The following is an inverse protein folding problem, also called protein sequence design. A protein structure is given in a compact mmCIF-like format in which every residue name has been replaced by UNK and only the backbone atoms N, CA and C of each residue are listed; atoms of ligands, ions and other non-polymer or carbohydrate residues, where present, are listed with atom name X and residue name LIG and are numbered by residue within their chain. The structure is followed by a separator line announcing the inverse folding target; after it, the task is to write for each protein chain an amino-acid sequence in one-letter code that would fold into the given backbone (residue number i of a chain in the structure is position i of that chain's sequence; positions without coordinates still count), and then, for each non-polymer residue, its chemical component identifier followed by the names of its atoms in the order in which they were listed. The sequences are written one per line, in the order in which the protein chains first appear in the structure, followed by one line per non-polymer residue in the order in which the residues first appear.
data_IF_751248494697
#
_entry.id   IF_751248494697
#
_cell.length_a   1.000
_cell.length_b   1.000
_cell.length_c   1.000
_cell.angle_alpha   90.00
_cell.angle_beta   90.00
_cell.angle_gamma   90.00
#
_symmetry.space_group_name_H-M   'P 1'
#
loop_
_entity.id
_entity.type
_entity.pdbx_description
1 polymer ?
#
# COMPACT_ATOMS: atom_id res chain seq x y z
N UNK A 1 23.41 17.34 -8.39
CA UNK A 1 21.80 17.52 -8.26
C UNK A 1 21.33 15.82 -8.28
N UNK A 2 21.87 14.82 -7.91
CA UNK A 2 21.66 13.23 -8.11
C UNK A 2 19.88 12.80 -7.48
N UNK A 3 19.49 12.57 -8.62
CA UNK A 3 17.72 11.81 -8.08
C UNK A 3 18.45 11.02 -6.94
N UNK A 4 17.69 10.78 -5.95
CA UNK A 4 17.68 9.06 -5.20
C UNK A 4 16.60 8.37 -5.87
N UNK A 5 17.64 7.84 -6.83
CA UNK A 5 16.77 6.35 -6.86
C UNK A 5 17.46 6.13 -6.47
N UNK A 6 16.82 4.65 -5.73
CA UNK A 6 17.08 3.89 -4.89
C UNK A 6 18.25 2.56 -5.82
N UNK A 7 19.38 2.49 -5.73
CA UNK A 7 20.24 1.74 -6.57
C UNK A 7 19.79 0.81 -7.18
N UNK A 8 19.37 0.61 -8.11
CA UNK A 8 18.75 -0.37 -9.01
C UNK A 8 19.73 -1.66 -9.35
N UNK A 9 20.58 -2.03 -8.22
CA UNK A 9 20.65 -3.57 -8.02
C UNK A 9 19.69 -4.56 -7.98
N UNK A 10 18.19 -4.10 -8.09
CA UNK A 10 16.90 -4.60 -7.45
C UNK A 10 16.69 -5.92 -8.47
N UNK A 11 17.05 -6.93 -7.95
CA UNK A 11 16.37 -8.32 -8.88
C UNK A 11 15.03 -7.55 -8.37
N UNK A 12 14.38 -8.00 -9.64
CA UNK A 12 12.93 -7.59 -9.56
C UNK A 12 12.01 -8.45 -8.73
N UNK A 13 11.02 -7.97 -8.25
CA UNK A 13 10.24 -8.47 -7.34
C UNK A 13 9.36 -9.49 -8.14
N UNK A 14 9.13 -10.48 -7.64
CA UNK A 14 8.70 -11.71 -8.55
C UNK A 14 6.85 -11.53 -8.53
N UNK A 15 6.27 -12.00 -9.93
CA UNK A 15 4.90 -11.47 -9.81
C UNK A 15 4.15 -12.70 -9.96
N UNK A 16 2.85 -13.29 -10.28
CA UNK A 16 2.31 -14.12 -10.52
C UNK A 16 0.70 -13.64 -10.77
N UNK A 17 0.26 -14.12 -11.89
CA UNK A 17 -0.87 -14.05 -12.90
C UNK A 17 -0.97 -12.25 -13.33
N UNK A 18 -0.20 -11.69 -13.04
CA UNK A 18 -0.56 -9.57 -13.32
C UNK A 18 0.74 -9.78 -13.75
N UNK A 19 0.39 -8.53 -14.22
CA UNK A 19 1.87 -7.70 -14.98
C UNK A 19 1.34 -6.56 -15.70
N UNK A 20 1.91 -5.56 -15.56
CA UNK A 20 1.76 -4.33 -16.07
C UNK A 20 1.76 -4.59 -17.81
N UNK A 21 3.02 -5.42 -18.40
CA UNK A 21 3.07 -5.68 -19.52
C UNK A 21 2.25 -6.43 -20.43
N UNK A 22 1.24 -7.29 -19.55
CA UNK A 22 0.43 -8.06 -20.39
C UNK A 22 -1.13 -7.77 -19.51
N UNK A 23 -1.29 -6.51 -19.40
CA UNK A 23 -1.97 -5.92 -18.71
C UNK A 23 -3.42 -5.95 -19.76
N UNK A 24 -4.65 -6.17 -19.78
CA UNK A 24 -5.74 -5.38 -20.26
C UNK A 24 -5.89 -4.35 -20.16
N UNK A 25 -6.17 -3.78 -21.46
CA UNK A 25 -6.98 -2.42 -21.26
C UNK A 25 -8.27 -1.91 -20.22
N UNK A 26 -8.59 -0.95 -19.76
CA UNK A 26 -9.88 -0.69 -19.10
C UNK A 26 -10.61 -0.98 -20.34
N UNK A 27 -10.75 -0.25 -21.34
CA UNK A 27 -11.66 -0.38 -22.33
C UNK A 27 -12.14 -2.21 -22.43
N UNK A 28 -11.31 -3.01 -22.65
CA UNK A 28 -10.98 -4.30 -23.02
C UNK A 28 -11.33 -5.44 -22.00
N UNK A 29 -11.42 -4.95 -20.68
CA UNK A 29 -12.03 -5.83 -19.39
C UNK A 29 -13.64 -5.86 -19.64
N UNK A 30 -13.47 -7.49 -18.96
CA UNK A 30 -14.62 -7.80 -19.11
C UNK A 30 -15.13 -8.06 -17.44
N UNK A 31 -16.32 -8.56 -17.24
CA UNK A 31 -16.99 -8.60 -15.65
C UNK A 31 -16.61 -9.87 -15.24
N UNK A 32 -16.05 -11.21 -15.71
CA UNK A 32 -15.34 -12.19 -15.52
C UNK A 32 -13.84 -12.26 -15.07
N UNK A 33 -13.18 -11.59 -15.86
CA UNK A 33 -11.92 -11.13 -15.47
C UNK A 33 -11.69 -10.01 -14.21
N UNK A 34 -12.79 -9.04 -14.16
CA UNK A 34 -12.76 -8.68 -12.64
C UNK A 34 -13.14 -9.43 -11.64
N UNK A 35 -13.95 -10.43 -11.83
CA UNK A 35 -13.82 -10.91 -10.81
C UNK A 35 -12.86 -11.77 -10.62
N UNK A 36 -12.28 -12.54 -11.14
CA UNK A 36 -11.01 -13.31 -11.16
C UNK A 36 -10.50 -12.53 -10.17
N UNK A 37 -9.53 -11.31 -11.04
CA UNK A 37 -8.56 -10.43 -10.33
C UNK A 37 -9.13 -10.48 -8.79
N UNK A 38 -10.34 -10.26 -8.18
CA UNK A 38 -10.62 -9.82 -7.30
C UNK A 38 -10.42 -12.06 -5.82
N UNK A 39 -10.58 -12.46 -6.72
CA UNK A 39 -11.02 -13.93 -6.26
C UNK A 39 -9.33 -14.10 -6.03
N UNK A 40 -8.04 -13.80 -6.95
CA UNK A 40 -6.65 -14.42 -6.94
C UNK A 40 -6.41 -13.94 -5.55
N UNK A 41 -6.27 -12.28 -4.98
CA UNK A 41 -6.05 -12.01 -3.70
C UNK A 41 -7.01 -12.46 -2.52
N UNK A 42 -8.56 -13.08 -2.65
CA UNK A 42 -9.08 -13.46 -1.61
C UNK A 42 -8.12 -14.73 -0.59
N UNK A 43 -7.89 -14.58 0.54
CA UNK A 43 -7.63 -15.66 1.26
C UNK A 43 -8.38 -16.78 1.94
N UNK A 44 -9.69 -16.36 1.78
CA UNK A 44 -11.38 -16.79 2.42
C UNK A 44 -12.08 -17.30 1.32
N UNK A 45 -11.78 -18.51 1.02
CA UNK A 45 -12.86 -18.66 -0.23
C UNK A 45 -14.20 -18.52 0.66
N UNK A 46 -14.96 -17.92 0.78
CA UNK A 46 -16.04 -17.77 1.63
C UNK A 46 -17.22 -16.81 0.48
N UNK A 47 -18.25 -17.00 0.58
CA UNK A 47 -19.14 -16.05 0.02
C UNK A 47 -19.95 -14.75 0.75
N UNK A 48 -19.07 -15.01 2.01
CA UNK A 48 -19.42 -13.70 2.95
C UNK A 48 -18.34 -12.06 1.98
N UNK A 49 -18.94 -11.22 2.12
CA UNK A 49 -18.74 -10.08 1.90
C UNK A 49 -17.07 -9.74 2.80
N UNK A 50 -16.11 -9.68 1.78
CA UNK A 50 -14.63 -9.60 2.69
C UNK A 50 -13.90 -8.21 1.63
N UNK A 51 -13.14 -7.33 2.40
CA UNK A 51 -12.10 -6.31 1.85
C UNK A 51 -10.32 -6.90 1.98
N UNK A 52 -10.07 -6.63 1.27
CA UNK A 52 -8.82 -6.64 1.49
C UNK A 52 -7.62 -5.32 1.27
N UNK A 53 -7.54 -4.73 2.37
CA UNK A 53 -6.95 -3.27 1.86
C UNK A 53 -5.53 -3.27 1.94
N UNK A 54 -5.00 -2.59 0.85
CA UNK A 54 -3.36 -2.47 0.81
C UNK A 54 -2.80 -1.83 0.02
N UNK A 55 -1.48 -1.08 -0.33
CA UNK A 55 -0.65 0.11 -0.68
C UNK A 55 -0.38 -0.36 -1.88
N UNK A 56 -0.37 0.99 -2.83
CA UNK A 56 -0.01 1.02 -3.68
C UNK A 56 1.13 1.78 -3.81
N UNK A 57 2.56 1.91 -4.03
CA UNK A 57 3.12 3.11 -2.62
C UNK A 57 2.31 4.14 -2.44
N UNK A 58 2.47 5.40 -2.17
CA UNK A 58 1.55 6.01 -1.18
C UNK A 58 -0.26 6.02 -1.55
N UNK A 59 -0.57 5.32 -2.76
CA UNK A 59 -2.12 4.98 -2.97
C UNK A 59 -2.63 4.41 -2.69
N UNK A 60 -3.70 4.15 -2.12
CA UNK A 60 -4.45 3.20 -0.88
C UNK A 60 -5.18 2.38 -2.04
N UNK A 61 -5.20 1.03 -1.62
CA UNK A 61 -6.02 0.14 -2.65
C UNK A 61 -6.71 -0.91 -2.26
N UNK A 62 -7.88 -0.91 -2.41
CA UNK A 62 -8.94 -1.77 -1.81
C UNK A 62 -10.14 -2.80 -2.71
N UNK A 63 -9.65 -4.15 -2.14
CA UNK A 63 -10.31 -4.92 -3.31
C UNK A 63 -11.16 -5.49 -2.65
N UNK A 64 -12.61 -5.56 -3.46
CA UNK A 64 -14.16 -5.89 -2.39
C UNK A 64 -14.28 -6.90 -3.09
N UNK A 65 -14.62 -7.92 -2.26
CA UNK A 65 -15.71 -9.37 -2.30
C UNK A 65 -16.77 -9.13 -2.01
N UNK A 66 -17.33 -10.33 -2.75
CA UNK A 66 -19.30 -10.47 -2.51
C UNK A 66 -19.88 -9.28 -1.45
N UNK A 67 -19.55 -8.27 -1.77
CA UNK A 67 -20.16 -7.03 -1.51
C UNK A 67 -21.39 -6.79 -1.86
N UNK A 68 -22.53 -6.98 -0.54
CA UNK A 68 -24.16 -7.15 -0.73
C UNK A 68 -24.44 -6.11 -0.56
N UNK A 69 -25.77 -5.36 -0.69
CA UNK A 69 -26.59 -3.89 -0.34
C UNK A 69 -27.97 -4.25 -1.17
N UNK A 70 -28.84 -3.39 -0.34
CA UNK A 70 -30.26 -3.34 -1.29
C UNK A 70 -30.28 -2.88 -2.72
N UNK A 71 -28.92 -2.42 -3.21
CA UNK A 71 -28.68 -1.93 -4.75
C UNK A 71 -28.32 -3.14 -5.42
N UNK A 72 -27.47 -3.81 -4.97
CA UNK A 72 -27.06 -5.06 -5.50
C UNK A 72 -25.76 -5.96 -5.37
N UNK A 73 -24.42 -6.77 -5.36
CA UNK A 73 -23.74 -6.87 -5.04
C UNK A 73 -22.50 -6.47 -5.68
N UNK A 74 -21.57 -6.24 -5.41
CA UNK A 74 -20.01 -5.90 -6.14
C UNK A 74 -18.80 -6.84 -5.92
N UNK A 75 -18.36 -6.71 -7.42
CA UNK A 75 -16.37 -7.43 -6.82
C UNK A 75 -16.06 -6.54 -7.25
N UNK A 76 -14.22 -6.36 -7.24
CA UNK A 76 -13.64 -5.78 -7.71
C UNK A 76 -12.31 -4.85 -6.98
N UNK A 77 -11.85 -3.74 -7.66
CA UNK A 77 -10.51 -3.12 -6.76
C UNK A 77 -11.03 -1.20 -6.86
N UNK A 78 -10.82 -1.08 -5.97
CA UNK A 78 -10.96 0.47 -5.98
C UNK A 78 -9.31 0.94 -5.59
N UNK A 79 -8.84 1.54 -6.19
CA UNK A 79 -7.63 2.76 -5.92
C UNK A 79 -7.77 3.82 -5.78
N UNK A 80 -7.43 4.84 -4.45
CA UNK A 80 -7.17 6.02 -4.42
C UNK A 80 -6.30 6.86 -4.51
N UNK A 81 -5.98 7.63 -5.47
CA UNK A 81 -4.99 8.59 -5.60
C UNK A 81 -4.36 9.23 -4.81
N UNK A 82 -3.73 9.34 -3.96
CA UNK A 82 -3.89 10.64 -2.86
C UNK A 82 -5.25 11.13 -2.62
N UNK A 83 -5.33 12.32 -2.58
CA UNK A 83 -6.55 13.44 -2.80
C UNK A 83 -7.09 14.00 -3.94
N UNK A 84 -6.09 13.43 -5.36
CA UNK A 84 -6.62 14.20 -5.99
C UNK A 84 -7.95 12.74 -6.71
N UNK A 85 -8.16 11.12 -7.08
CA UNK A 85 -8.65 10.85 -7.77
C UNK A 85 -9.62 9.48 -7.28
N UNK A 86 -10.31 9.09 -7.69
CA UNK A 86 -10.25 7.22 -7.32
C UNK A 86 -10.38 6.56 -8.67
N UNK A 87 -9.98 5.66 -8.78
CA UNK A 87 -10.34 4.55 -9.97
C UNK A 87 -11.21 3.53 -9.30
N UNK A 88 -12.45 2.97 -9.59
CA UNK A 88 -12.79 1.74 -9.39
C UNK A 88 -13.11 1.17 -10.58
N UNK A 89 -13.00 -0.41 -10.69
CA UNK A 89 -13.05 -1.10 -11.50
C UNK A 89 -13.55 -2.62 -11.05
N UNK A 90 -15.00 -2.44 -11.12
CA UNK A 90 -16.27 -3.42 -10.16
C UNK A 90 -16.84 -4.37 -11.80
N UNK A 91 -17.20 -5.46 -11.66
CA UNK A 91 -18.05 -6.18 -11.57
C UNK A 91 -19.43 -6.29 -10.69
N UNK A 92 -20.66 -5.41 -11.02
CA UNK A 92 -21.90 -5.51 -10.73
C UNK A 92 -23.30 -5.69 -11.00
N UNK A 93 -23.97 -6.61 -9.70
CA UNK A 93 -25.05 -7.03 -10.19
C UNK A 93 -25.86 -6.38 -9.80
N UNK A 94 -26.68 -5.77 -10.28
CA UNK A 94 -27.82 -4.61 -10.06
C UNK A 94 -29.30 -5.36 -9.34
N UNK A 95 -29.79 -4.95 -8.20
CA UNK A 95 -30.65 -6.06 -7.90
C UNK A 95 -32.26 -5.10 -8.86
N UNK A 96 -32.43 -6.55 -9.48
CA UNK A 96 -33.30 -6.30 -10.25
C UNK A 96 -35.20 -6.46 -9.84
N UNK A 97 -35.99 -5.91 -9.16
CA UNK A 97 -37.52 -6.89 -9.20
C UNK A 97 -37.95 -7.62 -10.00
N UNK A 98 -38.20 -9.17 -9.35
CA UNK A 98 -39.02 -10.31 -10.06
C UNK A 98 -39.40 -9.87 -11.31
N UNK A 99 -40.48 -8.66 -10.86
CA UNK A 99 -41.71 -8.69 -11.77
C UNK A 99 -40.92 -7.94 -13.51
N UNK A 100 -40.14 -7.11 -12.64
CA UNK A 100 -39.01 -5.88 -14.07
C UNK A 100 -38.56 -7.40 -14.47
N UNK A 101 -37.79 -8.29 -14.09
CA UNK A 101 -37.07 -9.49 -15.00
C UNK A 101 -38.06 -10.31 -15.37
N UNK A 102 -39.80 -10.41 -15.00
CA UNK A 102 -40.29 -11.36 -15.64
C UNK A 102 -40.71 -10.51 -17.30
N UNK A 103 -40.90 -9.02 -17.43
CA UNK A 103 -41.41 -8.62 -18.27
C UNK A 103 -39.83 -8.35 -19.66
N UNK A 104 -39.57 -8.34 -18.72
CA UNK A 104 -38.14 -8.71 -19.80
C UNK A 104 -37.40 -9.93 -19.69
N UNK A 105 -38.13 -10.93 -19.39
CA UNK A 105 -37.81 -12.28 -20.27
C UNK A 105 -36.35 -12.81 -19.55
N UNK A 106 -36.16 -12.67 -18.37
CA UNK A 106 -34.57 -12.82 -17.90
C UNK A 106 -34.64 -13.54 -16.04
N UNK A 107 -33.73 -14.41 -16.17
CA UNK A 107 -33.78 -14.87 -15.14
C UNK A 107 -33.28 -14.77 -14.03
N UNK A 108 -32.28 -14.14 -14.45
CA UNK A 108 -31.01 -13.49 -13.52
C UNK A 108 -30.72 -12.11 -13.77
N UNK A 109 -30.55 -10.97 -12.99
CA UNK A 109 -30.17 -9.68 -13.43
C UNK A 109 -28.55 -9.35 -14.38
N UNK A 110 -28.55 -8.88 -14.91
CA UNK A 110 -27.01 -8.51 -15.66
C UNK A 110 -26.05 -8.01 -15.22
N UNK A 111 -25.07 -8.77 -14.87
CA UNK A 111 -23.38 -8.57 -13.93
C UNK A 111 -22.93 -7.52 -15.48
N UNK A 112 -22.68 -6.01 -14.54
CA UNK A 112 -22.41 -4.87 -15.67
C UNK A 112 -20.86 -4.85 -15.30
N UNK A 113 -20.26 -4.39 -15.86
CA UNK A 113 -18.41 -3.59 -15.59
C UNK A 113 -18.62 -2.38 -15.88
N UNK A 114 -18.59 -1.93 -14.31
CA UNK A 114 -18.18 -0.93 -14.06
C UNK A 114 -17.05 -0.27 -13.83
N UNK A 115 -16.47 0.69 -14.46
CA UNK A 115 -15.30 1.17 -14.41
C UNK A 115 -15.75 2.64 -14.66
N UNK A 116 -15.05 3.28 -13.65
CA UNK A 116 -15.40 4.80 -12.94
C UNK A 116 -14.34 5.74 -12.33
N UNK A 117 -14.28 6.85 -12.40
CA UNK A 117 -13.39 7.81 -12.09
C UNK A 117 -14.31 8.67 -11.28
N UNK A 118 -13.47 9.26 -10.38
CA UNK A 118 -14.39 10.22 -9.46
C UNK A 118 -13.00 11.35 -9.02
N UNK A 119 -13.09 12.28 -9.30
CA UNK A 119 -12.38 13.96 -8.28
C UNK A 119 -12.66 13.41 -7.62
N UNK A 120 -11.43 14.01 -6.16
CA UNK A 120 -12.05 14.30 -4.72
C UNK A 120 -11.40 15.49 -4.81
N UNK A 121 -10.62 16.28 -5.42
CA UNK A 121 -10.03 17.71 -5.12
C UNK A 121 -11.25 18.59 -5.54
N UNK A 122 -11.99 18.36 -6.11
CA UNK A 122 -13.00 19.16 -6.55
C UNK A 122 -14.46 18.81 -5.59
N UNK A 123 -14.48 19.98 -4.87
CA UNK A 123 -16.23 19.94 -4.55
C UNK A 123 -17.55 19.24 -5.39
N UNK A 124 -17.23 19.42 -6.72
CA UNK A 124 -18.12 19.01 -7.67
C UNK A 124 -17.65 17.72 -7.63
N UNK A 125 -18.21 17.05 -7.29
CA UNK A 125 -17.97 15.27 -6.84
C UNK A 125 -18.66 14.58 -8.08
N UNK A 126 -18.30 14.59 -9.72
CA UNK A 126 -18.84 13.87 -10.59
C UNK A 126 -17.94 12.77 -10.80
N UNK A 127 -18.81 11.55 -10.18
CA UNK A 127 -18.32 10.06 -10.74
C UNK A 127 -18.46 10.14 -12.06
N UNK A 128 -17.70 9.75 -13.06
CA UNK A 128 -17.94 9.45 -14.37
C UNK A 128 -17.39 7.99 -14.83
N UNK A 129 -17.96 7.63 -15.89
CA UNK A 129 -18.02 6.24 -16.27
C UNK A 129 -16.60 6.29 -17.32
N UNK A 130 -15.44 5.73 -17.13
CA UNK A 130 -14.58 5.72 -18.09
C UNK A 130 -14.57 5.88 -19.63
N UNK A 131 -15.77 5.47 -20.25
CA UNK A 131 -15.73 5.69 -21.68
C UNK A 131 -16.47 6.55 -21.76
N UNK A 132 -16.79 7.40 -20.88
CA UNK A 132 -17.17 8.84 -21.34
C UNK A 132 -16.60 9.91 -20.91
N UNK A 133 -14.90 9.53 -20.80
CA UNK A 133 -14.03 10.40 -20.64
C UNK A 133 -13.26 10.80 -22.05
N UNK A 134 -13.80 12.33 -22.02
CA UNK A 134 -13.23 12.86 -23.21
C UNK A 134 -11.59 13.24 -23.35
N UNK A 135 -11.19 13.74 -21.81
CA UNK A 135 -9.88 14.10 -21.92
C UNK A 135 -8.62 12.79 -22.08
N UNK A 136 -7.85 12.66 -23.31
CA UNK A 136 -7.10 11.85 -23.42
C UNK A 136 -5.92 11.51 -23.07
N UNK A 137 -5.73 12.67 -21.99
CA UNK A 137 -4.12 12.77 -20.83
C UNK A 137 -5.14 11.93 -19.24
N UNK A 138 -6.02 11.95 -19.20
CA UNK A 138 -6.72 11.39 -17.93
C UNK A 138 -7.22 10.08 -18.62
N UNK A 139 -7.12 9.65 -19.72
CA UNK A 139 -7.06 8.20 -19.79
C UNK A 139 -5.99 7.21 -20.06
N UNK A 140 -5.12 8.14 -20.66
CA UNK A 140 -3.70 7.42 -20.59
C UNK A 140 -2.88 7.44 -19.06
N UNK A 141 -3.32 8.11 -18.25
CA UNK A 141 -3.17 7.73 -16.62
C UNK A 141 -4.03 7.20 -16.23
N UNK A 142 -5.00 6.63 -16.06
CA UNK A 142 -6.14 5.57 -15.65
C UNK A 142 -5.80 4.59 -16.04
N UNK A 143 -5.12 4.11 -17.45
CA UNK A 143 -4.49 2.95 -18.33
C UNK A 143 -3.68 3.12 -17.53
N UNK A 144 -2.38 3.72 -17.14
CA UNK A 144 -1.06 3.87 -16.30
C UNK A 144 -1.61 3.18 -15.11
N UNK A 145 -2.17 3.84 -14.58
CA UNK A 145 -2.50 3.28 -12.84
C UNK A 145 -3.02 2.41 -13.12
N UNK A 146 -3.91 1.95 -13.74
CA UNK A 146 -4.18 0.26 -14.26
C UNK A 146 -2.96 -0.89 -14.39
N UNK A 147 -2.25 -0.47 -15.07
CA UNK A 147 -0.76 -1.27 -15.54
C UNK A 147 0.12 -1.11 -14.50
N UNK A 148 0.60 -0.76 -13.66
CA UNK A 148 0.49 -0.25 -11.75
C UNK A 148 0.16 -1.17 -10.78
N UNK A 149 -1.21 -1.05 -11.64
CA UNK A 149 -2.02 -1.78 -10.23
C UNK A 149 -1.90 -3.40 -10.54
N UNK A 150 -2.20 -3.68 -11.95
CA UNK A 150 -1.67 -5.29 -12.35
C UNK A 150 -0.26 -5.48 -11.75
N UNK A 151 0.70 -4.93 -11.65
CA UNK A 151 2.12 -5.74 -11.16
C UNK A 151 1.76 -5.25 -9.69
N UNK A 152 1.21 -4.70 -8.94
CA UNK A 152 1.06 -4.48 -7.81
C UNK A 152 0.50 -5.70 -7.07
N UNK A 153 -0.63 -5.95 -7.99
CA UNK A 153 -1.48 -7.06 -7.50
C UNK A 153 -0.73 -8.64 -7.86
N UNK A 154 0.16 -8.47 -8.82
CA UNK A 154 0.98 -9.54 -9.42
C UNK A 154 2.10 -10.32 -8.20
N UNK A 155 2.83 -9.29 -8.02
CA UNK A 155 4.00 -9.15 -6.18
C UNK A 155 2.91 -9.90 -5.77
N UNK A 156 2.09 -8.96 -5.34
CA UNK A 156 0.73 -9.60 -3.93
C UNK A 156 0.59 -10.93 -3.84
N UNK A 157 0.01 -11.25 -5.42
CA UNK A 157 -0.20 -12.73 -5.52
C UNK A 157 0.65 -13.68 -5.23
N UNK A 158 1.89 -13.80 -5.78
CA UNK A 158 3.33 -14.35 -5.07
C UNK A 158 3.79 -14.54 -4.56
N UNK A 159 4.01 -13.24 -3.48
CA UNK A 159 3.59 -13.23 -1.75
C UNK A 159 3.07 -14.35 -1.34
N UNK A 160 1.92 -14.32 -1.82
CA UNK A 160 1.03 -15.03 -0.72
C UNK A 160 1.15 -16.43 -0.79
N UNK A 161 0.89 -17.00 -2.13
CA UNK A 161 1.05 -18.06 -2.52
C UNK A 161 2.56 -19.18 -1.99
N UNK A 162 3.54 -17.75 -2.15
CA UNK A 162 5.12 -18.53 -1.76
C UNK A 162 5.38 -18.06 0.04
N UNK A 163 4.15 -18.33 0.67
CA UNK A 163 3.99 -18.09 1.70
C UNK A 163 4.34 -16.85 2.52
N UNK A 164 4.67 -15.52 1.99
CA UNK A 164 5.29 -14.26 1.95
C UNK A 164 6.57 -14.01 2.63
N UNK A 165 7.49 -14.36 1.52
CA UNK A 165 9.03 -14.90 1.77
C UNK A 165 9.38 -13.26 2.20
N UNK A 166 8.89 -12.31 2.04
CA UNK A 166 9.07 -10.95 2.24
C UNK A 166 8.86 -10.20 3.40
N UNK A 167 7.35 -11.02 3.96
CA UNK A 167 7.08 -10.47 5.40
C UNK A 167 7.94 -11.38 6.35
N UNK A 168 8.21 -12.77 5.97
CA UNK A 168 9.22 -13.70 6.57
C UNK A 168 10.66 -13.22 6.93
N UNK A 169 10.92 -12.71 5.87
CA UNK A 169 12.25 -11.92 6.02
C UNK A 169 12.66 -10.83 6.66
N UNK A 170 11.74 -9.85 6.51
CA UNK A 170 11.57 -8.79 7.66
C UNK A 170 11.27 -8.67 9.16
N UNK A 171 10.37 -10.22 8.91
CA UNK A 171 10.18 -10.44 11.16
C UNK A 171 11.38 -11.03 11.11
N UNK A 172 12.06 -12.01 10.58
CA UNK A 172 13.60 -12.38 10.74
C UNK A 172 14.57 -11.86 11.20
N UNK A 173 14.70 -10.23 9.99
CA UNK A 173 15.48 -9.98 9.89
C UNK A 173 15.78 -8.49 10.73
N UNK A 174 14.70 -8.39 11.26
CA UNK A 174 14.59 -7.19 11.96
C UNK A 174 13.84 -6.92 13.61
N UNK A 175 15.10 -7.90 13.46
CA UNK A 175 14.47 -8.37 15.54
C UNK A 175 14.28 -7.50 16.37
N UNK A 176 13.92 -7.80 16.95
CA UNK A 176 13.26 -6.60 18.57
C UNK A 176 14.40 -6.21 19.15
N UNK A 177 15.67 -7.17 19.53
CA UNK A 177 17.02 -6.24 19.95
C UNK A 177 17.70 -5.47 18.89
N UNK A 178 17.69 -5.64 17.68
CA UNK A 178 18.26 -5.22 16.73
C UNK A 178 16.92 -3.32 16.50
N UNK A 179 16.17 -3.89 16.67
CA UNK A 179 15.34 -2.23 16.89
C UNK A 179 15.40 -1.74 18.38
N UNK A 180 16.06 -2.18 19.32
CA UNK A 180 16.15 -1.78 20.63
C UNK A 180 17.31 -0.97 20.62
N UNK A 181 18.36 -1.78 19.51
CA UNK A 181 19.65 -1.46 19.95
C UNK A 181 19.91 0.15 19.32
N UNK A 182 19.04 0.49 17.66
CA UNK A 182 18.95 1.50 16.69
C UNK A 182 18.08 2.64 17.55
N UNK A 183 16.97 2.77 18.61
CA UNK A 183 16.52 3.11 19.43
C UNK A 183 17.00 3.64 20.65
N UNK A 184 18.37 2.86 21.13
CA UNK A 184 19.53 3.14 21.97
C UNK A 184 20.66 3.87 21.35
N UNK A 185 20.55 4.16 20.28
CA UNK A 185 22.08 5.15 19.35
C UNK A 185 22.39 6.46 20.31
N UNK A 186 23.37 6.42 20.11
CA UNK A 186 24.17 7.43 21.41
C UNK A 186 23.79 8.69 20.46
N UNK A 187 23.45 8.99 19.16
CA UNK A 187 23.46 10.05 18.47
C UNK A 187 21.84 10.52 18.98
N UNK A 188 20.80 9.85 19.53
CA UNK A 188 19.54 10.31 20.15
C UNK A 188 19.62 11.34 21.81
N UNK A 189 20.90 10.74 22.28
CA UNK A 189 21.23 11.53 23.31
C UNK A 189 22.29 12.45 23.38
N UNK A 190 22.94 12.58 22.29
CA UNK A 190 23.90 13.26 21.79
C UNK A 190 23.74 14.82 21.27
N UNK A 191 22.25 15.33 20.80
CA UNK A 191 22.26 16.09 19.47
C UNK A 191 20.78 16.57 20.33
N UNK A 192 20.09 17.73 19.92
CA UNK A 192 19.13 18.43 20.42
C UNK A 192 17.89 17.57 18.74
N UNK A 193 16.78 17.03 19.71
CA UNK A 193 16.17 16.42 18.74
C UNK A 193 15.24 17.39 18.17
N UNK A 194 14.18 17.34 17.14
CA UNK A 194 12.83 17.61 16.57
C UNK A 194 12.11 16.15 17.50
N UNK A 195 10.97 16.73 17.78
CA UNK A 195 9.88 16.24 17.97
C UNK A 195 8.74 16.00 17.12
N UNK A 196 8.08 14.53 16.88
CA UNK A 196 7.22 14.70 16.29
C UNK A 196 5.91 13.78 16.84
N UNK A 197 5.50 14.35 17.41
CA UNK A 197 4.36 13.49 18.19
C UNK A 197 4.95 12.52 19.43
N UNK A 198 5.26 11.54 20.00
CA UNK A 198 6.00 10.84 20.93
C UNK A 198 7.06 10.49 20.31
N UNK A 199 7.58 11.01 18.98
CA UNK A 199 8.66 10.33 18.55
C UNK A 199 10.01 11.84 18.97
N UNK A 200 11.11 11.28 19.00
CA UNK A 200 12.17 12.45 18.92
C UNK A 200 13.59 11.57 17.91
N UNK A 201 13.52 13.19 17.03
CA UNK A 201 14.21 12.50 15.79
C UNK A 201 15.04 13.81 15.09
N UNK A 202 15.84 13.03 14.13
CA UNK A 202 16.71 14.23 13.33
C UNK A 202 16.92 13.20 12.00
N UNK A 203 17.43 14.62 11.19
CA UNK A 203 17.45 13.71 9.55
C UNK A 203 18.80 13.96 9.13
N UNK A 204 19.03 12.98 8.68
CA UNK A 204 20.24 12.56 7.96
C UNK A 204 20.40 11.61 7.24
N UNK A 205 21.49 12.09 5.83
CA UNK A 205 21.23 11.72 4.63
C UNK A 205 19.98 11.32 3.77
N UNK A 206 18.86 12.16 3.94
CA UNK A 206 17.54 12.58 3.56
C UNK A 206 16.74 11.18 4.25
N UNK A 207 17.10 10.84 5.49
CA UNK A 207 16.16 10.05 6.17
C UNK A 207 15.72 10.91 7.52
N UNK A 208 14.36 10.88 8.18
CA UNK A 208 13.94 11.24 9.59
C UNK A 208 14.17 9.95 10.23
N UNK A 209 15.15 10.41 11.20
CA UNK A 209 15.45 8.65 11.66
C UNK A 209 14.92 9.72 13.42
N UNK A 210 13.95 8.73 13.92
CA UNK A 210 13.06 9.28 14.91
C UNK A 210 12.90 7.48 15.76
N UNK A 211 13.11 8.22 17.16
CA UNK A 211 12.66 6.88 18.12
C UNK A 211 11.56 7.23 19.18
N UNK A 212 11.35 6.25 19.86
CA UNK A 212 10.30 6.36 21.11
C UNK A 212 10.70 5.27 21.87
N UNK A 213 10.87 5.99 23.11
CA UNK A 213 11.75 4.39 24.12
C UNK A 213 10.84 4.50 25.36
N UNK A 214 9.56 5.37 25.61
CA UNK A 214 8.66 5.64 26.62
C UNK A 214 7.64 4.73 26.40
N UNK A 215 7.92 2.88 26.75
CA UNK A 215 7.25 1.95 26.79
C UNK A 215 7.94 1.08 25.50
N UNK A 216 7.14 0.62 24.67
CA UNK A 216 7.59 -0.21 23.42
C UNK A 216 8.41 0.43 22.48
N UNK A 217 9.66 -0.52 22.82
CA UNK A 217 10.85 0.32 21.33
C UNK A 217 10.08 0.47 19.87
N UNK A 218 10.05 1.91 19.48
CA UNK A 218 9.64 1.59 18.59
C UNK A 218 10.95 2.80 17.33
N UNK A 219 11.13 2.83 15.99
CA UNK A 219 11.03 3.49 15.24
C UNK A 219 10.56 4.25 14.41
N UNK A 220 10.34 5.58 14.06
CA UNK A 220 10.15 5.86 12.15
C UNK A 220 11.39 6.45 11.93
N UNK A 221 10.57 5.71 10.70
CA UNK A 221 11.71 6.58 9.45
C UNK A 221 10.58 7.00 8.36
N UNK A 222 11.31 8.33 7.89
CA UNK A 222 10.42 9.00 7.10
C UNK A 222 11.06 9.56 5.92
N UNK A 223 11.13 9.89 4.80
CA UNK A 223 11.32 10.00 4.06
C UNK A 223 10.44 11.15 3.08
N UNK A 224 10.94 12.18 2.02
CA UNK A 224 10.45 12.98 1.12
C UNK A 224 10.22 12.38 -0.22
N UNK A 225 9.00 11.83 -0.50
CA UNK A 225 8.14 11.27 -1.63
C UNK A 225 8.82 12.42 -2.45
N UNK A 226 9.59 11.63 -3.87
CA UNK A 226 9.89 12.31 -4.89
C UNK A 226 9.23 13.07 -6.06
N UNK A 227 8.20 12.21 -6.03
CA UNK A 227 6.74 12.45 -7.00
C UNK A 227 5.48 13.81 -6.44
N UNK A 228 5.66 13.65 -5.10
CA UNK A 228 4.25 15.08 -4.47
C UNK A 228 5.71 15.74 -3.75
N UNK A 229 6.43 15.47 -3.07
CA UNK A 229 7.32 16.25 -1.96
C UNK A 229 6.64 16.24 -0.47
N UNK A 230 5.45 15.17 -0.35
CA UNK A 230 5.37 14.96 0.60
C UNK A 230 6.10 14.36 1.59
N UNK A 231 5.96 14.00 3.13
CA UNK A 231 6.64 13.24 3.47
C UNK A 231 6.04 11.96 4.61
N UNK A 232 6.40 10.91 3.81
CA UNK A 232 5.92 9.36 4.08
C UNK A 232 6.44 8.62 5.08
N UNK A 233 6.93 7.89 5.71
CA UNK A 233 6.57 7.17 6.81
C UNK A 233 6.70 5.78 7.41
N UNK A 234 7.75 5.16 7.52
CA UNK A 234 7.29 3.55 7.99
C UNK A 234 7.67 3.87 9.57
N UNK A 235 6.49 3.12 10.18
CA UNK A 235 6.80 2.79 12.04
C UNK A 235 7.46 1.17 12.03
N UNK A 236 8.06 1.07 12.93
CA UNK A 236 8.69 -0.62 13.21
C UNK A 236 8.44 -0.70 14.93
N UNK A 237 7.67 -1.15 15.08
CA UNK A 237 7.27 -1.39 16.45
C UNK A 237 7.06 -2.92 16.86
N UNK A 238 7.78 -3.14 17.98
CA UNK A 238 7.60 -4.25 18.87
C UNK A 238 6.56 -4.33 19.53
N UNK A 239 5.07 -5.71 18.46
CA UNK A 239 4.45 -5.71 19.41
C UNK A 239 4.09 -6.68 20.63
N UNK A 240 4.32 -6.43 22.03
CA UNK A 240 4.63 -7.20 23.16
C UNK A 240 3.11 -7.78 23.59
N UNK A 241 3.09 -9.42 23.29
CA UNK A 241 1.77 -9.81 23.43
C UNK A 241 2.30 -10.87 25.23
N UNK A 242 1.31 -10.91 25.33
CA UNK A 242 1.20 -11.43 27.19
C UNK A 242 1.39 -12.91 27.08
N UNK A 243 0.87 -13.71 26.00
CA UNK A 243 1.29 -15.00 25.80
C UNK A 243 1.63 -15.28 24.39
N UNK A 244 2.58 -15.03 23.55
CA UNK A 244 3.13 -15.11 22.35
C UNK A 244 4.47 -14.72 21.88
N UNK A 245 4.83 -15.19 20.55
CA UNK A 245 6.45 -14.05 20.48
C UNK A 245 6.37 -13.15 20.06
N UNK A 246 7.25 -12.32 20.23
CA UNK A 246 7.39 -10.86 20.09
C UNK A 246 7.70 -10.67 18.72
N UNK A 247 6.17 -10.13 17.92
CA UNK A 247 6.59 -9.76 16.41
C UNK A 247 6.49 -7.87 16.26
N UNK A 248 7.15 -7.60 15.01
CA UNK A 248 7.04 -6.69 14.64
C UNK A 248 6.20 -6.40 13.44
N UNK A 249 5.03 -5.29 14.20
CA UNK A 249 4.57 -4.12 13.56
C UNK A 249 5.03 -3.20 12.63
N UNK A 250 5.23 -3.64 11.13
CA UNK A 250 5.40 -2.48 10.20
C UNK A 250 3.93 -1.94 10.18
N UNK A 251 4.01 -0.70 9.85
CA UNK A 251 2.92 0.21 9.36
C UNK A 251 3.31 1.37 8.48
N UNK A 252 2.76 1.87 7.50
CA UNK A 252 2.90 3.26 6.56
C UNK A 252 1.95 4.44 7.20
N UNK A 253 2.72 5.26 7.17
CA UNK A 253 1.88 6.91 6.98
C UNK A 253 1.83 7.41 5.61
N UNK A 254 1.02 7.87 4.71
CA UNK A 254 1.36 7.85 3.18
C UNK A 254 1.93 9.61 3.39
N UNK A 255 0.84 9.96 4.45
CA UNK A 255 1.52 11.67 4.33
C UNK A 255 1.36 11.96 5.78
N UNK A 256 2.37 13.14 6.12
CA UNK A 256 2.41 13.47 7.83
C UNK A 256 1.24 13.75 8.58
N UNK A 257 -0.13 14.42 7.76
CA UNK A 257 -1.33 14.80 8.40
C UNK A 257 -2.21 13.49 8.59
N UNK A 258 -1.68 12.14 7.73
CA UNK A 258 -2.86 10.97 8.09
C UNK A 258 -2.06 10.24 9.55
N UNK A 259 -3.42 9.15 9.93
CA UNK A 259 -3.12 8.13 10.85
C UNK A 259 -2.23 6.72 9.64
N UNK A 260 -1.22 6.25 10.45
CA UNK A 260 -0.66 5.17 10.49
C UNK A 260 -1.37 3.68 10.11
N UNK A 261 -1.12 3.18 8.98
CA UNK A 261 -2.19 2.04 8.71
C UNK A 261 -1.33 1.10 8.25
N UNK A 262 -1.45 -0.56 9.20
CA UNK A 262 -0.37 -1.80 9.71
C UNK A 262 -0.26 -2.07 7.86
N UNK A 263 0.67 -2.64 7.46
CA UNK A 263 1.21 -2.96 6.11
C UNK A 263 1.00 -4.58 6.22
N UNK A 264 0.44 -5.38 4.81
CA UNK A 264 -0.08 -6.63 4.91
C UNK A 264 1.39 -7.37 4.58
N UNK A 265 1.21 -8.49 5.24
CA UNK A 265 2.43 -9.46 4.87
C UNK A 265 2.64 -9.85 2.87
N UNK A 266 1.34 -9.60 1.96
CA UNK A 266 1.38 -9.27 0.57
C UNK A 266 2.04 -7.64 0.12
N UNK A 267 1.98 -6.90 0.78
CA UNK A 267 2.08 -5.52 0.33
C UNK A 267 4.64 -5.54 -0.05
N UNK A 268 4.45 -6.44 -0.98
CA UNK A 268 5.40 -6.38 -1.09
C UNK A 268 6.91 -5.66 -1.01
N UNK A 269 6.11 -4.54 -2.44
CA UNK A 269 7.30 -3.41 -2.34
C UNK A 269 7.48 -2.47 -1.38
N UNK A 270 6.72 -2.32 -0.29
CA UNK A 270 6.70 -1.69 1.15
C UNK A 270 7.50 -2.56 2.07
N UNK A 271 6.92 -3.69 1.87
CA UNK A 271 7.71 -4.45 2.53
C UNK A 271 9.56 -4.53 2.10
N UNK A 272 10.07 -4.43 1.32
CA UNK A 272 11.09 -4.25 0.29
C UNK A 272 11.84 -2.99 0.93
N UNK A 273 10.82 -2.05 0.20
CA UNK A 273 11.69 -0.48 1.06
C UNK A 273 12.11 -0.25 1.94
N UNK A 274 10.84 -0.95 2.93
CA UNK A 274 10.97 -0.34 4.64
C UNK A 274 12.26 -1.41 5.10
N UNK A 275 12.52 -2.43 4.63
CA UNK A 275 13.67 -2.81 4.99
C UNK A 275 14.82 -2.22 4.60
N UNK A 276 15.31 -2.28 2.91
CA UNK A 276 15.95 -1.08 2.74
C UNK A 276 16.05 -0.12 3.85
N UNK A 277 15.06 0.89 3.99
CA UNK A 277 15.27 1.88 4.80
C UNK A 277 15.51 1.89 6.29
N UNK A 278 15.01 0.48 6.83
CA UNK A 278 16.01 0.34 8.10
C UNK A 278 17.08 0.01 7.91
N UNK A 279 17.62 -0.92 6.96
CA UNK A 279 19.35 -1.00 7.52
C UNK A 279 20.16 0.06 6.65
N UNK A 280 19.59 0.92 6.24
CA UNK A 280 20.26 2.83 5.49
C UNK A 280 20.29 3.36 6.33
N UNK A 281 18.95 3.19 7.87
CA UNK A 281 19.00 4.09 8.82
C UNK A 281 20.22 3.82 9.94
N UNK A 282 20.50 2.03 10.21
CA UNK A 282 21.42 1.63 11.05
C UNK A 282 22.90 2.08 10.08
N UNK A 283 23.29 2.08 8.86
CA UNK A 283 24.46 2.75 8.29
C UNK A 283 24.63 4.01 8.81
N UNK A 284 23.80 4.71 8.60
CA UNK A 284 23.81 6.53 8.60
C UNK A 284 24.19 7.07 10.01
N UNK A 285 23.21 5.61 11.18
CA UNK A 285 23.85 6.51 12.32
C UNK A 285 25.12 5.88 12.83
N UNK A 286 25.38 4.44 12.30
CA UNK A 286 26.51 3.93 12.92
C UNK A 286 27.88 5.15 12.35
N UNK A 287 27.59 5.26 11.02
CA UNK A 287 29.10 6.18 10.24
C UNK A 287 28.70 7.72 11.14
N UNK A 288 27.54 8.38 11.47
CA UNK A 288 27.88 9.36 12.29
C UNK A 288 28.25 9.13 13.56
N UNK A 289 28.30 8.14 14.77
CA UNK A 289 28.64 7.85 15.86
C UNK A 289 30.38 7.90 15.23
N UNK A 290 31.13 7.45 14.28
CA UNK A 290 32.40 7.16 14.21
C UNK A 290 33.04 8.60 13.73
N UNK A 291 31.92 9.53 13.18
CA UNK A 291 32.47 11.40 12.88
C UNK A 291 32.40 11.78 14.14
N UNK A 292 31.80 11.64 15.39
CA UNK A 292 32.02 12.24 16.60
C UNK A 292 32.75 12.09 17.31
N UNK A 293 34.06 10.55 17.13
CA UNK A 293 34.65 10.64 17.95
C UNK A 293 36.24 10.89 17.68
N UNK A 294 36.28 11.05 16.01
CA UNK A 294 37.61 11.65 15.38
C UNK A 294 37.66 13.08 15.76
N UNK A 295 36.93 13.96 16.17
CA UNK A 295 36.84 15.89 16.66
C UNK A 295 37.01 16.02 17.81
N UNK A 296 37.06 14.55 19.12
CA UNK A 296 37.13 15.27 20.51
C UNK A 296 38.99 14.77 20.39
#
# INVERSE_FOLDING_TARGET
MDAVVIDATQIPLQKLYYAADNTLPLSQLDEEKICQIARDLDSVSSEKEHYVTGWMGLNSVVLVRSYQNKRGSADGLVMTRGNHYRLSVQSVVFRIPKPLLWVTFRRRPRTMKVITYNRLDTPQNGMQQYQNILEPELKERLEADWRDLNDYLGMACWQRENNNPLWQALQRDISADRLLLLCKHPVFSSRKMQKEGEFAGLWQKDIFIAHRNDGAAAILLSWKDPQTGDVASYLFEILAKNTGPTRLRLSLRPRKQEKFYPLNPFDAQHLFDARQLFERAESVLESSADSSHHQR
#
